data_IF_392132176038
#
_entry.id   IF_392132176038
#
_cell.length_a   1.000
_cell.length_b   1.000
_cell.length_c   1.000
_cell.angle_alpha   90.00
_cell.angle_beta   90.00
_cell.angle_gamma   90.00
#
_symmetry.space_group_name_H-M   'P 1'
#
loop_
_entity.id
_entity.type
_entity.pdbx_description
1 polymer ?
#
# COMPACT_ATOMS: atom_id res chain seq x y z
N UNK A 1 -14.68 -28.80 -11.99
CA UNK A 1 -15.02 -30.47 -12.51
C UNK A 1 -15.65 -30.86 -13.88
N UNK A 2 -15.05 -29.97 -14.67
CA UNK A 2 -15.54 -30.46 -16.32
C UNK A 2 -14.89 -32.07 -16.67
N UNK A 3 -15.78 -32.78 -16.91
CA UNK A 3 -16.03 -34.29 -16.73
C UNK A 3 -16.12 -34.58 -18.48
N UNK A 4 -15.71 -35.46 -19.21
CA UNK A 4 -16.61 -36.00 -20.41
C UNK A 4 -16.38 -37.47 -20.02
N UNK A 5 -18.07 -37.65 -19.93
CA UNK A 5 -18.99 -37.34 -20.00
C UNK A 5 -19.47 -36.38 -18.95
N UNK A 6 -21.10 -35.58 -19.27
CA UNK A 6 -21.14 -34.54 -18.48
C UNK A 6 -21.75 -35.53 -17.40
N UNK A 7 -21.37 -34.34 -16.40
CA UNK A 7 -21.83 -35.02 -15.24
C UNK A 7 -23.02 -34.11 -14.32
N UNK A 8 -24.08 -34.87 -14.25
CA UNK A 8 -25.46 -34.12 -13.96
C UNK A 8 -25.65 -33.46 -12.27
N UNK A 9 -24.15 -33.64 -11.54
CA UNK A 9 -24.11 -32.59 -10.43
C UNK A 9 -24.99 -32.85 -9.15
N UNK A 10 -26.23 -34.45 -9.72
CA UNK A 10 -26.91 -34.44 -8.07
C UNK A 10 -26.42 -35.18 -7.39
N UNK A 11 -26.78 -34.95 -5.87
CA UNK A 11 -26.35 -35.42 -5.05
C UNK A 11 -26.24 -37.30 -4.66
N UNK A 12 -27.02 -38.00 -5.22
CA UNK A 12 -26.62 -39.25 -5.35
C UNK A 12 -25.61 -39.56 -6.66
N UNK A 13 -25.39 -38.73 -7.44
CA UNK A 13 -24.39 -38.89 -8.27
C UNK A 13 -22.89 -38.60 -7.69
N UNK A 14 -22.87 -37.82 -6.56
CA UNK A 14 -21.68 -37.77 -5.84
C UNK A 14 -21.48 -38.77 -5.03
N UNK A 15 -22.58 -39.61 -4.05
CA UNK A 15 -22.38 -40.63 -3.53
C UNK A 15 -22.09 -41.78 -3.93
N UNK A 16 -22.16 -42.11 -5.66
CA UNK A 16 -22.17 -42.90 -6.39
C UNK A 16 -20.92 -43.17 -6.84
N UNK A 17 -19.88 -41.89 -6.55
CA UNK A 17 -18.37 -41.63 -6.91
C UNK A 17 -17.71 -42.53 -6.34
N UNK A 18 -16.39 -43.13 -6.64
CA UNK A 18 -15.53 -44.02 -6.26
C UNK A 18 -14.47 -43.64 -5.20
N UNK A 19 -14.68 -43.62 -4.05
CA UNK A 19 -13.89 -42.99 -3.40
C UNK A 19 -11.98 -43.27 -3.79
N UNK A 20 -11.69 -42.14 -3.63
CA UNK A 20 -9.59 -42.57 -4.29
C UNK A 20 -9.45 -41.58 -2.96
N UNK A 21 -8.29 -42.46 -2.26
CA UNK A 21 -7.14 -42.49 -1.12
C UNK A 21 -6.22 -41.23 -2.28
N UNK A 22 -5.99 -40.12 -1.60
CA UNK A 22 -4.76 -39.70 -1.79
C UNK A 22 -5.25 -38.63 -3.54
N UNK A 23 -6.42 -38.35 -3.51
CA UNK A 23 -6.35 -37.99 -4.82
C UNK A 23 -6.24 -36.00 -4.33
N UNK A 24 -4.96 -35.69 -5.49
CA UNK A 24 -4.39 -34.38 -5.21
C UNK A 24 -5.25 -33.16 -5.43
N UNK A 25 -6.72 -33.62 -6.06
CA UNK A 25 -7.57 -32.37 -6.33
C UNK A 25 -8.27 -32.07 -4.96
N UNK A 26 -8.55 -33.35 -4.05
CA UNK A 26 -8.87 -33.44 -2.56
C UNK A 26 -7.85 -33.13 -1.54
N UNK A 27 -7.07 -33.30 -1.92
CA UNK A 27 -5.84 -32.93 -0.98
C UNK A 27 -5.03 -31.33 -0.96
N UNK A 28 -4.69 -31.00 -2.40
CA UNK A 28 -4.70 -29.30 -2.54
C UNK A 28 -5.54 -28.26 -1.31
N UNK A 29 -6.94 -28.28 -1.88
CA UNK A 29 -7.65 -27.68 -0.97
C UNK A 29 -7.94 -27.88 0.24
N UNK A 30 -7.76 -29.29 0.88
CA UNK A 30 -7.35 -29.57 2.57
C UNK A 30 -6.44 -28.66 2.92
N UNK A 31 -5.28 -28.89 2.48
CA UNK A 31 -3.86 -28.56 2.63
C UNK A 31 -4.26 -26.65 3.27
N UNK A 32 -4.93 -26.04 1.77
CA UNK A 32 -5.04 -24.64 1.91
C UNK A 32 -5.90 -24.62 2.75
N UNK A 33 -7.15 -25.10 2.90
CA UNK A 33 -7.76 -24.98 4.16
C UNK A 33 -7.53 -24.73 5.77
N UNK A 34 -6.29 -26.04 6.01
CA UNK A 34 -6.02 -26.04 6.84
C UNK A 34 -5.05 -24.93 7.09
N UNK A 35 -3.97 -24.53 6.58
CA UNK A 35 -3.44 -23.26 6.44
C UNK A 35 -4.23 -21.87 6.78
N UNK A 36 -5.37 -21.57 6.33
CA UNK A 36 -5.80 -20.69 6.71
C UNK A 36 -6.69 -20.81 8.12
N UNK A 37 -7.10 -21.88 8.29
CA UNK A 37 -7.58 -22.41 9.69
C UNK A 37 -5.98 -22.32 11.13
N UNK A 38 -5.35 -22.68 10.44
CA UNK A 38 -3.92 -22.07 11.24
C UNK A 38 -3.71 -20.67 11.41
N UNK A 39 -3.79 -20.13 10.21
CA UNK A 39 -3.66 -18.32 10.24
C UNK A 39 -4.47 -18.00 11.13
N UNK A 40 -6.13 -18.05 11.31
CA UNK A 40 -7.00 -17.77 11.53
C UNK A 40 -7.20 -18.19 13.27
N UNK A 41 -6.03 -18.93 13.86
CA UNK A 41 -5.39 -18.70 15.53
C UNK A 41 -5.10 -18.01 15.92
N UNK A 42 -4.19 -17.38 15.16
CA UNK A 42 -3.00 -16.44 15.75
C UNK A 42 -4.09 -15.30 15.25
N UNK A 43 -3.42 -14.42 16.46
CA UNK A 43 -3.94 -12.89 15.78
C UNK A 43 -3.59 -12.08 14.64
N UNK A 44 -4.66 -11.50 14.19
CA UNK A 44 -3.84 -10.91 12.84
C UNK A 44 -2.59 -10.06 13.08
N UNK A 45 -1.61 -10.02 12.01
CA UNK A 45 -0.30 -9.39 11.98
C UNK A 45 -0.33 -7.87 12.69
N UNK A 46 -1.42 -7.13 12.22
CA UNK A 46 -1.46 -5.67 12.39
C UNK A 46 -2.65 -5.76 13.37
N UNK A 47 -3.07 -6.59 14.10
CA UNK A 47 -3.93 -6.12 15.24
C UNK A 47 -3.50 -5.29 16.00
N UNK A 48 -4.23 -3.96 16.45
CA UNK A 48 -3.85 -2.88 17.38
C UNK A 48 -2.49 -1.79 16.47
N UNK A 49 -2.19 -2.23 15.28
CA UNK A 49 -1.36 -0.96 14.14
C UNK A 49 -2.59 -0.08 13.50
N UNK A 50 -2.01 1.08 13.53
CA UNK A 50 -2.52 2.29 12.77
C UNK A 50 -1.87 2.42 11.28
N UNK A 51 -2.76 2.04 10.39
CA UNK A 51 -1.94 2.94 9.28
C UNK A 51 -2.44 4.45 8.53
N UNK A 52 -1.62 5.30 8.53
CA UNK A 52 -1.78 6.40 8.79
C UNK A 52 -1.67 7.00 6.89
N UNK A 53 -2.38 7.44 6.31
CA UNK A 53 -2.43 7.74 5.12
C UNK A 53 -2.19 9.88 5.30
N UNK A 54 -1.16 10.14 4.62
CA UNK A 54 -0.92 11.80 5.04
C UNK A 54 -2.46 12.53 3.81
N UNK A 55 -2.86 13.26 4.32
CA UNK A 55 -3.77 14.42 3.38
C UNK A 55 -3.67 15.60 3.61
N UNK A 56 -2.58 16.06 4.74
CA UNK A 56 -1.90 17.16 4.75
C UNK A 56 -0.89 17.73 3.30
N UNK A 57 0.25 17.18 2.95
CA UNK A 57 0.85 17.30 1.78
C UNK A 57 0.29 17.05 0.39
N UNK A 58 -0.65 16.06 0.36
CA UNK A 58 -0.82 15.39 -0.72
C UNK A 58 -2.58 16.28 -0.20
N UNK A 59 -3.00 17.25 -0.74
CA UNK A 59 -4.39 17.28 -0.54
C UNK A 59 -5.62 18.07 -2.03
N UNK A 60 -5.49 17.45 -3.19
CA UNK A 60 -5.93 17.97 -4.49
C UNK A 60 -7.56 17.81 -4.16
N UNK A 61 -8.09 18.26 -4.80
CA UNK A 61 -9.07 18.42 -4.84
C UNK A 61 -9.98 18.19 -6.19
N UNK A 62 -11.03 17.61 -6.61
CA UNK A 62 -11.76 17.38 -8.06
C UNK A 62 -13.02 17.51 -7.41
N UNK A 63 -13.80 18.72 -8.20
CA UNK A 63 -15.42 19.52 -8.03
C UNK A 63 -15.55 19.19 -6.31
N UNK A 64 -14.76 19.66 -5.63
CA UNK A 64 -14.86 20.01 -4.09
C UNK A 64 -14.91 18.48 -3.29
N UNK A 65 -14.70 17.15 -3.33
CA UNK A 65 -14.27 16.30 -3.25
C UNK A 65 -12.28 15.66 -3.00
N UNK A 66 -11.84 15.43 -2.44
CA UNK A 66 -10.81 14.59 -2.20
C UNK A 66 -10.84 13.92 -3.14
N UNK A 67 -9.20 13.76 -4.19
CA UNK A 67 -9.01 13.18 -5.62
C UNK A 67 -7.36 12.67 -5.51
N UNK A 68 -7.37 11.10 -6.03
CA UNK A 68 -6.18 10.54 -6.17
C UNK A 68 -6.04 9.98 -4.38
N UNK A 69 -5.17 8.64 -4.35
CA UNK A 69 -4.85 8.51 -3.63
C UNK A 69 -5.46 8.64 -2.30
N UNK A 70 -6.27 8.04 -2.32
CA UNK A 70 -7.63 7.90 -0.65
C UNK A 70 -7.96 6.61 -0.11
N UNK A 71 -8.06 6.02 0.44
CA UNK A 71 -8.27 4.77 1.42
C UNK A 71 -9.66 4.69 0.07
N UNK A 72 -10.58 5.52 -0.09
CA UNK A 72 -12.00 5.59 -0.24
C UNK A 72 -12.05 5.60 -2.14
N UNK A 73 -11.00 5.95 -2.69
CA UNK A 73 -10.78 5.86 -4.16
C UNK A 73 -10.60 4.14 -5.08
N UNK A 74 -11.37 4.01 -5.28
CA UNK A 74 -11.46 2.83 -6.08
C UNK A 74 -10.91 2.46 -7.62
N UNK A 75 -10.38 3.77 -8.25
CA UNK A 75 -9.95 4.02 -9.47
C UNK A 75 -8.07 3.83 -9.71
N UNK A 76 -7.68 3.90 -11.10
CA UNK A 76 -6.12 3.71 -11.05
C UNK A 76 -4.87 3.99 -10.16
N UNK A 77 -5.67 5.08 -9.77
CA UNK A 77 -4.47 6.23 -8.58
C UNK A 77 -5.34 5.72 -6.78
N UNK A 78 -6.29 5.10 -6.86
CA UNK A 78 -6.51 4.91 -5.94
C UNK A 78 -5.68 4.39 -4.74
N UNK A 79 -5.86 4.67 -3.65
CA UNK A 79 -5.43 3.48 -2.60
C UNK A 79 -6.72 2.22 -1.54
N UNK A 80 -7.78 2.22 -2.30
CA UNK A 80 -8.37 1.47 -1.91
C UNK A 80 -8.09 -0.53 -1.41
N UNK A 81 -7.39 -0.57 -2.95
CA UNK A 81 -7.55 -1.84 -2.45
C UNK A 81 -5.82 -2.39 -1.72
N UNK A 82 -5.12 -1.26 -1.59
CA UNK A 82 -4.20 -1.51 -0.67
C UNK A 82 -4.45 -1.04 0.89
N UNK A 83 -5.05 -0.21 0.74
CA UNK A 83 -5.70 -0.16 2.36
C UNK A 83 -6.45 -1.39 2.68
N UNK A 84 -7.40 -2.21 2.06
CA UNK A 84 -8.15 -3.47 1.93
C UNK A 84 -7.02 -4.66 2.61
N UNK A 85 -5.84 -4.70 2.13
CA UNK A 85 -4.71 -5.37 2.34
C UNK A 85 -4.33 -5.25 4.25
N UNK A 86 -4.26 -4.01 4.55
CA UNK A 86 -4.00 -3.98 5.44
C UNK A 86 -5.35 -4.22 6.70
N UNK A 87 -6.44 -3.68 6.17
CA UNK A 87 -7.58 -4.44 6.91
C UNK A 87 -7.64 -5.76 7.00
N UNK A 88 -7.64 -6.50 6.09
CA UNK A 88 -7.30 -8.14 6.33
C UNK A 88 -6.26 -8.74 7.11
N UNK A 89 -5.20 -7.42 7.44
CA UNK A 89 -4.39 -8.65 8.42
C UNK A 89 -4.42 -7.82 9.96
N UNK A 90 -5.81 -7.31 9.52
CA UNK A 90 -6.25 -6.41 10.79
C UNK A 90 -5.83 -5.34 11.66
N UNK A 91 -5.17 -4.40 10.73
CA UNK A 91 -4.82 -3.34 10.92
C UNK A 91 -6.14 -2.15 10.52
N UNK A 92 -5.97 -1.04 11.55
CA UNK A 92 -7.11 0.08 11.29
C UNK A 92 -6.40 1.19 10.65
N UNK A 93 -7.48 1.30 9.28
CA UNK A 93 -6.86 2.75 8.81
C UNK A 93 -7.32 4.04 8.91
N UNK A 94 -6.51 5.02 8.57
CA UNK A 94 -6.42 6.62 9.66
C UNK A 94 -5.80 7.45 8.71
N UNK A 95 -6.27 8.90 8.72
CA UNK A 95 -5.38 9.88 7.81
C UNK A 95 -5.43 10.88 8.38
N UNK A 96 -4.04 12.09 8.11
CA UNK A 96 -3.74 12.88 8.98
C UNK A 96 -3.68 13.96 8.02
N UNK A 97 -4.82 14.90 8.16
CA UNK A 97 -5.27 16.49 7.19
C UNK A 97 -4.44 17.25 8.14
N UNK A 98 -3.73 17.26 9.11
CA UNK A 98 -3.09 17.93 9.65
C UNK A 98 -1.43 17.95 9.15
N UNK A 99 -0.31 18.89 9.56
CA UNK A 99 0.97 19.24 10.03
C UNK A 99 1.33 17.90 10.75
N UNK A 100 2.54 17.01 10.00
CA UNK A 100 2.45 16.44 10.89
C UNK A 100 3.52 16.00 12.22
N UNK A 101 3.27 16.12 13.39
CA UNK A 101 4.16 16.26 14.53
C UNK A 101 4.33 14.95 15.56
N UNK A 102 5.29 14.89 16.24
CA UNK A 102 5.19 13.54 17.38
C UNK A 102 3.93 13.15 17.97
N UNK A 103 2.84 14.28 18.19
CA UNK A 103 1.67 13.86 18.89
C UNK A 103 0.90 13.42 18.60
N UNK A 104 0.72 13.96 17.09
CA UNK A 104 -0.35 13.51 16.64
C UNK A 104 -0.59 12.41 15.53
N UNK A 105 1.07 11.64 15.31
CA UNK A 105 1.73 10.54 15.09
C UNK A 105 1.95 9.16 15.67
N UNK A 106 1.28 9.60 17.24
CA UNK A 106 1.95 8.51 18.38
C UNK A 106 0.97 7.62 18.13
N UNK A 107 0.12 7.57 17.81
CA UNK A 107 -0.87 6.07 17.80
C UNK A 107 -0.57 5.31 16.04
N UNK A 108 0.11 6.24 15.52
CA UNK A 108 0.49 5.56 14.21
C UNK A 108 1.40 4.16 14.50
N UNK A 109 1.05 3.34 13.58
CA UNK A 109 2.44 2.36 13.06
C UNK A 109 3.30 2.32 11.66
N UNK A 110 2.10 2.98 11.29
CA UNK A 110 2.76 3.05 9.48
C UNK A 110 2.30 4.58 9.61
N UNK A 111 3.14 5.51 8.99
CA UNK A 111 2.58 6.47 8.02
C UNK A 111 3.37 6.65 6.58
N UNK A 112 2.37 7.26 5.81
CA UNK A 112 2.47 7.07 4.56
C UNK A 112 2.25 8.28 3.91
N UNK A 113 3.38 8.70 2.95
CA UNK A 113 3.31 10.20 3.06
C UNK A 113 3.40 10.51 0.81
N UNK A 114 2.36 9.90 0.23
CA UNK A 114 2.45 9.87 -1.37
C UNK A 114 2.01 11.40 -2.04
N UNK A 115 3.14 11.35 -2.69
CA UNK A 115 2.95 12.48 -3.95
C UNK A 115 2.87 14.21 -3.71
N UNK A 116 3.85 14.43 -2.30
CA UNK A 116 2.82 16.03 -2.27
C UNK A 116 3.01 16.87 -2.88
N UNK A 117 1.93 17.58 -3.02
CA UNK A 117 1.54 18.76 -3.84
C UNK A 117 2.45 19.53 -4.72
N UNK A 118 2.52 19.88 -5.13
CA UNK A 118 3.16 21.00 -6.17
C UNK A 118 2.18 22.00 -6.47
N UNK A 119 2.58 23.43 -6.71
CA UNK A 119 2.11 24.72 -7.24
C UNK A 119 1.08 24.79 -8.90
N UNK A 120 1.29 23.73 -9.16
CA UNK A 120 1.10 22.82 -10.52
C UNK A 120 -0.86 22.29 -10.45
N UNK A 121 -0.69 21.50 -9.11
CA UNK A 121 -1.77 21.02 -8.82
C UNK A 121 -2.71 21.67 -7.71
N UNK A 122 -2.35 22.20 -6.91
CA UNK A 122 -3.17 22.72 -5.77
C UNK A 122 -2.53 24.40 -6.11
N UNK A 123 -3.65 25.56 -5.53
CA UNK A 123 -3.03 26.42 -5.65
C UNK A 123 -2.37 26.96 -4.11
N UNK A 124 -2.51 26.46 -3.41
CA UNK A 124 -1.77 26.73 -1.53
C UNK A 124 -1.39 24.94 -1.51
N UNK A 125 -0.02 24.47 -1.99
CA UNK A 125 0.50 23.12 -1.77
C UNK A 125 0.92 23.54 -0.40
N UNK A 126 0.85 22.40 0.89
CA UNK A 126 1.71 22.65 2.12
C UNK A 126 3.08 21.88 2.15
N UNK A 127 3.91 22.29 2.08
CA UNK A 127 5.23 22.07 1.72
C UNK A 127 5.98 21.40 3.29
N UNK A 128 6.77 20.44 2.94
CA UNK A 128 7.45 19.70 4.04
C UNK A 128 8.86 21.07 4.07
N UNK A 129 8.67 20.88 5.88
CA UNK A 129 9.31 21.59 6.57
C UNK A 129 10.51 21.20 7.04
N UNK A 130 11.52 21.51 7.64
CA UNK A 130 12.63 20.98 8.54
C UNK A 130 11.81 20.42 9.73
N UNK A 131 11.02 21.46 10.47
CA UNK A 131 10.04 21.24 11.82
C UNK A 131 9.27 20.08 11.18
N UNK A 132 8.82 19.63 10.13
CA UNK A 132 7.69 18.64 10.11
C UNK A 132 8.82 17.38 9.69
N UNK A 133 10.04 17.77 9.19
CA UNK A 133 10.74 16.42 8.85
C UNK A 133 11.25 15.91 10.43
N UNK A 134 11.58 16.99 10.82
CA UNK A 134 12.38 16.38 12.43
C UNK A 134 11.45 15.62 13.61
N UNK A 135 9.76 16.03 13.49
CA UNK A 135 8.85 15.27 13.96
C UNK A 135 8.71 14.28 13.21
N UNK A 136 8.66 13.78 12.01
CA UNK A 136 8.63 12.41 11.26
C UNK A 136 9.78 11.19 11.86
N UNK A 137 11.15 12.13 12.30
CA UNK A 137 12.24 11.64 11.94
C UNK A 137 12.11 11.29 13.20
N UNK A 138 11.80 12.19 14.24
CA UNK A 138 11.64 11.95 16.05
C UNK A 138 10.75 10.56 16.05
N UNK A 139 9.25 10.55 15.45
CA UNK A 139 8.82 9.39 15.80
C UNK A 139 9.40 8.09 14.66
N UNK A 140 10.01 8.08 14.07
CA UNK A 140 10.61 6.78 13.29
C UNK A 140 11.53 6.52 14.64
N UNK A 141 12.22 7.12 14.63
CA UNK A 141 13.20 6.85 15.83
C UNK A 141 12.62 6.09 17.25
N UNK A 142 11.83 6.55 17.09
CA UNK A 142 10.65 6.15 18.76
C UNK A 142 9.87 4.52 17.85
N UNK A 143 10.13 4.26 16.63
CA UNK A 143 9.76 2.89 16.13
C UNK A 143 8.64 2.78 15.23
N UNK A 144 8.45 3.62 14.52
CA UNK A 144 7.28 4.19 13.21
C UNK A 144 7.49 4.08 12.32
N UNK A 145 7.02 3.46 11.53
CA UNK A 145 7.06 2.86 10.14
C UNK A 145 7.02 3.97 9.18
N UNK A 146 7.85 4.82 8.36
CA UNK A 146 7.48 5.49 7.56
C UNK A 146 7.45 5.38 5.84
N UNK A 147 6.43 5.67 5.01
CA UNK A 147 6.63 4.62 3.75
C UNK A 147 6.53 6.39 3.15
N UNK A 148 7.56 6.23 1.82
CA UNK A 148 7.80 7.73 1.32
C UNK A 148 7.48 7.27 -0.33
N UNK A 149 6.44 8.04 -1.19
CA UNK A 149 6.24 7.60 -2.11
C UNK A 149 6.29 8.75 -3.17
N UNK A 150 6.37 8.38 -4.32
CA UNK A 150 7.07 9.84 -5.34
C UNK A 150 6.97 10.06 -6.92
N UNK A 151 6.14 10.66 -7.47
CA UNK A 151 5.86 10.55 -8.52
C UNK A 151 7.27 12.08 -9.31
N UNK A 152 6.62 11.45 -10.64
CA UNK A 152 7.76 12.76 -11.05
C UNK A 152 7.66 14.10 -10.56
N UNK A 153 8.34 15.20 -11.51
CA UNK A 153 8.72 16.29 -10.82
C UNK A 153 7.55 17.18 -11.66
N UNK A 154 6.60 17.00 -12.71
CA UNK A 154 5.11 17.45 -12.98
C UNK A 154 4.24 17.46 -11.95
N UNK A 155 4.29 16.39 -11.03
CA UNK A 155 3.14 15.85 -10.15
C UNK A 155 3.12 15.41 -9.01
N UNK A 156 4.60 15.97 -8.45
CA UNK A 156 5.25 15.62 -6.99
C UNK A 156 6.35 17.15 -6.91
N UNK A 157 6.15 17.57 -5.27
CA UNK A 157 6.95 18.35 -5.14
C UNK A 157 8.34 17.93 -4.23
N UNK A 158 9.28 17.76 -5.28
CA UNK A 158 10.37 16.71 -5.10
C UNK A 158 11.62 17.42 -3.79
N UNK A 159 11.93 19.01 -4.52
CA UNK A 159 12.33 19.87 -3.63
C UNK A 159 12.57 19.74 -2.30
N UNK A 160 11.03 20.13 -1.94
CA UNK A 160 10.70 20.05 0.07
C UNK A 160 10.99 18.86 0.35
N UNK A 161 10.04 17.79 -0.54
CA UNK A 161 10.18 16.55 -0.35
C UNK A 161 11.25 15.55 0.38
N UNK A 162 12.31 16.36 -0.44
CA UNK A 162 13.90 15.66 -0.02
C UNK A 162 14.50 16.17 1.04
N UNK A 163 14.04 16.99 1.44
CA UNK A 163 14.01 17.82 3.40
C UNK A 163 13.99 16.61 4.18
N UNK A 164 12.99 15.96 4.18
CA UNK A 164 12.76 14.54 4.73
C UNK A 164 13.56 13.54 4.41
N UNK A 165 13.35 12.96 2.99
CA UNK A 165 13.75 12.07 2.67
C UNK A 165 15.22 11.91 2.78
N UNK A 166 16.23 12.71 2.81
CA UNK A 166 17.68 12.85 3.05
C UNK A 166 17.87 12.77 4.74
N UNK A 167 16.63 12.91 5.63
CA UNK A 167 17.10 12.28 7.24
C UNK A 167 17.18 10.93 7.28
N UNK A 168 16.88 10.17 6.29
CA UNK A 168 17.42 8.76 6.28
C UNK A 168 17.61 8.04 5.26
N UNK A 169 18.54 9.54 4.74
CA UNK A 169 20.04 9.12 3.34
C UNK A 169 19.21 8.78 1.97
N UNK A 170 18.17 9.09 1.68
CA UNK A 170 17.48 8.88 0.67
C UNK A 170 17.49 9.87 -0.22
N UNK A 171 17.45 10.11 -1.41
CA UNK A 171 16.95 11.39 -2.39
C UNK A 171 15.71 10.53 -3.46
N UNK A 172 15.10 11.66 -3.60
CA UNK A 172 14.13 11.39 -4.65
C UNK A 172 15.11 12.40 -5.91
N UNK A 173 15.14 11.63 -7.57
CA UNK A 173 15.50 12.79 -8.34
C UNK A 173 14.85 12.74 -9.54
N UNK A 174 15.13 14.25 -9.70
CA UNK A 174 14.23 14.51 -10.96
C UNK A 174 14.12 13.22 -12.55
N UNK A 175 14.99 12.89 -12.47
CA UNK A 175 14.86 11.94 -13.81
C UNK A 175 14.62 10.67 -13.63
N UNK A 176 13.43 10.39 -14.59
CA UNK A 176 12.84 8.74 -14.68
C UNK A 176 14.02 8.12 -15.13
N UNK A 177 14.13 6.89 -14.74
CA UNK A 177 15.29 6.51 -15.45
C UNK A 177 14.40 5.06 -15.97
N UNK A 178 13.22 4.55 -16.12
CA UNK A 178 11.88 3.79 -17.00
C UNK A 178 10.88 4.83 -18.09
N UNK A 179 10.94 4.58 -18.76
CA UNK A 179 9.66 5.38 -19.43
C UNK A 179 9.11 4.56 -20.02
N UNK A 180 7.43 5.12 -20.16
CA UNK A 180 6.77 4.15 -20.67
C UNK A 180 6.80 4.58 -22.37
N UNK A 181 7.24 3.65 -23.19
CA UNK A 181 7.08 4.23 -25.07
C UNK A 181 6.46 3.62 -25.44
N UNK A 182 5.35 4.80 -26.07
CA UNK A 182 3.74 4.09 -26.37
C UNK A 182 3.34 3.26 -25.68
N UNK A 183 2.80 1.92 -25.79
CA UNK A 183 2.31 0.86 -25.33
C UNK A 183 3.44 0.08 -24.91
N UNK A 184 4.33 -0.06 -24.68
CA UNK A 184 5.50 -0.62 -24.15
C UNK A 184 5.91 0.09 -22.75
N UNK A 185 5.66 -0.82 -21.92
CA UNK A 185 6.40 -0.90 -20.40
C UNK A 185 8.00 -1.27 -20.46
N UNK A 186 8.64 -0.11 -20.19
CA UNK A 186 10.21 -0.87 -20.15
C UNK A 186 10.32 -0.95 -18.48
N UNK A 187 10.71 -2.54 -18.92
CA UNK A 187 11.30 -3.22 -17.50
C UNK A 187 12.34 -3.22 -16.45
N UNK A 188 12.24 -2.18 -16.12
CA UNK A 188 13.80 -1.63 -15.26
C UNK A 188 13.77 -2.76 -14.25
N UNK A 189 14.95 -3.48 -14.80
CA UNK A 189 16.51 -3.80 -13.88
C UNK A 189 16.88 -2.84 -13.01
N UNK A 190 16.22 -3.29 -11.67
CA UNK A 190 17.00 -2.50 -10.30
C UNK A 190 18.12 -3.31 -10.31
N UNK A 191 19.35 -2.54 -10.34
CA UNK A 191 20.36 -3.66 -10.20
C UNK A 191 21.45 -3.26 -8.75
N UNK A 192 21.35 -3.80 -7.89
CA UNK A 192 21.70 -4.31 -6.28
C UNK A 192 23.01 -4.52 -6.13
N UNK A 193 24.15 -3.86 -6.38
CA UNK A 193 26.03 -4.32 -5.86
C UNK A 193 25.81 -5.11 -4.83
N UNK A 194 26.33 -6.13 -5.07
CA UNK A 194 26.58 -7.15 -4.18
C UNK A 194 27.64 -6.65 -3.56
N UNK A 195 26.97 -6.07 -1.75
CA UNK A 195 28.23 -5.63 -0.59
C UNK A 195 27.54 -4.25 -0.43
N UNK A 196 26.35 -3.96 -0.38
CA UNK A 196 26.07 -2.92 0.50
C UNK A 196 25.21 -3.43 1.54
#
# INVERSE_FOLDING_TARGET
LGGVPYRDGSYDYYLSEPLRKDDLKGVGPFILASLEMEIAKELPIGAGKIVVLDYFFYHETKNGNRFHYTWEDRKDSGFNQWGIQFEQLGATLDTLGASPTRENLKGASVYIIVDPDSYKETAKPNFMTAKAADEIEAWVKAGGNLILLANDTTNCEIPQFNILAKRFGIEFVAPNLNFVQGRNWEQGAVLIPAGN
#
